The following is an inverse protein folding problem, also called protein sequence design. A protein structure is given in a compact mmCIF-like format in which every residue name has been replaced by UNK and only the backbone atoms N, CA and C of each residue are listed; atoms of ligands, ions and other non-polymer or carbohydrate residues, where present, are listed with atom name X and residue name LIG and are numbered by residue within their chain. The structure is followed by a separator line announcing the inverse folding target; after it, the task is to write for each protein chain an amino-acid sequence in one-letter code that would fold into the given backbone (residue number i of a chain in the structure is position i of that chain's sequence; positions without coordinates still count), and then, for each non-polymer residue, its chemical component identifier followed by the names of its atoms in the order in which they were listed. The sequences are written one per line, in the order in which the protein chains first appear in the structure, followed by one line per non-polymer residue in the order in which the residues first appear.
data_IF_510293685844
#
_entry.id   IF_510293685844
#
_cell.length_a   1.000
_cell.length_b   1.000
_cell.length_c   1.000
_cell.angle_alpha   90.00
_cell.angle_beta   90.00
_cell.angle_gamma   90.00
#
_symmetry.space_group_name_H-M   'P 1'
#
loop_
_entity.id
_entity.type
_entity.pdbx_description
1 polymer ?
#
# COMPACT_ATOMS: atom_id res chain seq x y z
N UNK A 1 6.58 34.79 -10.51
CA UNK A 1 6.20 33.74 -11.54
C UNK A 1 5.83 32.77 -10.95
N UNK A 2 4.56 32.44 -11.53
CA UNK A 2 3.87 30.87 -10.98
C UNK A 2 4.63 29.73 -11.10
N UNK A 3 4.95 29.38 -9.76
CA UNK A 3 5.83 27.97 -9.94
C UNK A 3 4.92 26.90 -10.00
N UNK A 4 4.13 26.79 -10.70
CA UNK A 4 3.27 25.34 -10.80
C UNK A 4 4.01 23.84 -11.21
N UNK A 5 5.27 23.97 -11.02
CA UNK A 5 5.97 23.19 -12.18
C UNK A 5 5.44 21.05 -11.64
N UNK A 6 5.17 21.31 -10.52
CA UNK A 6 4.49 19.81 -10.14
C UNK A 6 3.64 19.34 -9.12
N UNK A 7 2.49 20.62 -9.02
CA UNK A 7 1.65 20.07 -8.18
C UNK A 7 0.79 19.56 -8.62
N UNK A 8 0.42 19.00 -10.06
CA UNK A 8 -0.79 18.05 -10.24
C UNK A 8 0.04 16.88 -10.79
N UNK A 9 1.07 16.63 -10.58
CA UNK A 9 2.04 15.09 -10.75
C UNK A 9 1.22 14.50 -9.66
N UNK A 10 1.31 14.20 -8.46
CA UNK A 10 0.47 13.10 -7.48
C UNK A 10 -0.87 12.55 -7.96
N UNK A 11 -1.84 14.06 -8.77
CA UNK A 11 -3.14 13.44 -9.26
C UNK A 11 -2.98 12.86 -10.27
N UNK A 12 -2.01 13.03 -11.13
CA UNK A 12 -1.73 11.94 -12.10
C UNK A 12 -1.54 10.86 -12.12
N UNK A 13 -0.36 10.56 -11.43
CA UNK A 13 -0.11 9.51 -11.11
C UNK A 13 -1.38 8.82 -10.30
N UNK A 14 -1.68 9.93 -9.83
CA UNK A 14 -3.65 8.84 -8.60
C UNK A 14 -4.42 8.20 -9.82
N UNK A 15 -4.47 9.22 -11.64
CA UNK A 15 -5.30 8.72 -12.05
C UNK A 15 -4.73 7.20 -13.21
N UNK A 16 -3.34 7.34 -12.89
CA UNK A 16 -2.37 6.53 -13.69
C UNK A 16 -2.81 5.23 -13.44
N UNK A 17 -2.96 4.88 -11.47
CA UNK A 17 -3.53 4.12 -11.30
C UNK A 17 -4.43 3.21 -11.27
N UNK A 18 -5.82 4.16 -11.80
CA UNK A 18 -6.78 3.62 -11.70
C UNK A 18 -6.41 2.92 -13.56
N UNK A 19 -6.22 3.77 -14.47
CA UNK A 19 -5.77 3.15 -15.21
C UNK A 19 -5.09 2.23 -15.89
N UNK A 20 -3.80 1.76 -14.76
CA UNK A 20 -3.31 0.71 -14.82
C UNK A 20 -3.94 -0.26 -14.19
N UNK A 21 -4.83 -0.12 -13.10
CA UNK A 21 -5.46 -1.43 -12.63
C UNK A 21 -6.77 -1.81 -13.54
N UNK A 22 -7.21 -1.07 -13.87
CA UNK A 22 -7.99 -1.29 -15.37
C UNK A 22 -7.78 -1.88 -16.49
N UNK A 23 -6.74 -1.80 -16.68
CA UNK A 23 -6.20 -2.52 -17.99
C UNK A 23 -5.10 -3.78 -17.54
N UNK A 24 -4.64 -4.06 -16.33
CA UNK A 24 -4.85 -4.79 -15.94
C UNK A 24 -5.59 -6.19 -15.21
N UNK A 25 -7.19 -5.50 -15.04
CA UNK A 25 -8.05 -6.41 -14.81
C UNK A 25 -8.66 -7.12 -15.64
N UNK A 26 -8.93 -8.47 -15.44
CA UNK A 26 -9.08 -9.45 -16.48
C UNK A 26 -8.13 -10.64 -17.10
N UNK A 27 -6.90 -10.07 -17.28
CA UNK A 27 -5.72 -10.97 -17.55
C UNK A 27 -4.74 -11.38 -16.23
N UNK A 28 -5.30 -11.01 -15.28
CA UNK A 28 -4.13 -11.59 -14.18
C UNK A 28 -4.73 -11.37 -13.11
N UNK A 29 -4.70 -12.67 -12.09
CA UNK A 29 -5.18 -12.98 -11.23
C UNK A 29 -5.46 -12.04 -10.30
N UNK A 30 -6.27 -12.24 -8.86
CA UNK A 30 -6.84 -10.63 -8.34
C UNK A 30 -5.48 -10.27 -7.19
N UNK A 31 -4.76 -11.43 -6.92
CA UNK A 31 -3.89 -11.19 -5.80
C UNK A 31 -2.33 -10.70 -6.65
N UNK A 32 -2.21 -10.77 -7.60
CA UNK A 32 -1.19 -10.17 -8.55
C UNK A 32 -1.40 -9.01 -8.78
N UNK A 33 -2.61 -8.26 -9.18
CA UNK A 33 -3.09 -7.10 -9.29
C UNK A 33 -3.36 -6.32 -8.26
N UNK A 34 -3.09 -6.49 -6.67
CA UNK A 34 -3.02 -6.37 -5.80
C UNK A 34 -1.61 -5.97 -5.69
N UNK A 35 -0.53 -6.87 -5.43
CA UNK A 35 0.86 -6.71 -5.54
C UNK A 35 1.27 -5.53 -6.71
N UNK A 36 1.12 -5.83 -7.82
CA UNK A 36 1.39 -4.92 -8.71
C UNK A 36 0.86 -3.40 -8.83
N UNK A 37 -0.21 -3.07 -7.51
CA UNK A 37 -0.90 -1.90 -7.36
C UNK A 37 -0.08 -1.51 -6.04
N UNK A 38 0.81 -2.17 -5.31
CA UNK A 38 2.05 -1.47 -4.87
C UNK A 38 2.61 -1.32 -5.07
N UNK A 39 3.26 -2.23 -5.91
CA UNK A 39 4.89 -1.91 -7.09
C UNK A 39 4.35 -0.62 -8.24
N UNK A 40 3.04 -0.54 -8.13
CA UNK A 40 2.77 1.12 -8.75
C UNK A 40 2.89 2.52 -8.02
N UNK A 41 2.56 2.26 -6.56
CA UNK A 41 2.41 3.09 -6.14
C UNK A 41 4.13 3.62 -5.76
N UNK A 42 5.11 2.33 -5.12
CA UNK A 42 6.16 2.30 -4.95
C UNK A 42 6.85 3.64 -6.14
N UNK A 43 7.13 2.81 -6.94
CA UNK A 43 7.53 3.52 -8.43
C UNK A 43 7.03 4.37 -8.62
N UNK A 44 5.97 4.92 -8.41
CA UNK A 44 5.38 6.28 -8.20
C UNK A 44 6.00 7.35 -6.97
N UNK A 45 5.97 7.00 -6.12
CA UNK A 45 6.82 7.45 -5.18
C UNK A 45 8.36 7.51 -4.97
N UNK A 46 8.73 6.91 -5.85
CA UNK A 46 10.44 7.15 -6.19
C UNK A 46 10.68 7.78 -7.21
N UNK A 47 9.62 7.99 -8.72
CA UNK A 47 10.10 9.10 -9.04
C UNK A 47 9.45 9.98 -8.76
N UNK A 48 8.03 10.51 -8.05
CA UNK A 48 8.34 12.17 -7.54
C UNK A 48 10.03 12.02 -6.33
N UNK A 49 10.42 11.79 -5.94
CA UNK A 49 11.48 11.77 -4.98
C UNK A 49 12.54 11.68 -5.96
N UNK A 50 13.15 11.43 -7.18
CA UNK A 50 13.74 11.58 -7.88
C UNK A 50 13.85 13.30 -8.84
N UNK A 51 12.36 13.49 -9.68
CA UNK A 51 11.77 14.17 -9.70
C UNK A 51 11.81 15.43 -9.15
N UNK A 52 11.45 15.36 -7.86
CA UNK A 52 11.92 16.89 -6.69
C UNK A 52 12.86 17.02 -6.31
N UNK A 53 13.89 16.10 -6.22
CA UNK A 53 15.67 16.23 -5.76
C UNK A 53 15.91 16.65 -7.55
N UNK A 54 15.58 16.64 -8.48
CA UNK A 54 16.52 17.01 -9.62
C UNK A 54 15.75 18.33 -10.26
N UNK A 55 14.74 18.68 -9.62
CA UNK A 55 13.78 20.04 -9.77
C UNK A 55 14.71 20.74 -9.22
N UNK A 56 14.89 20.32 -7.69
CA UNK A 56 15.63 21.38 -6.41
C UNK A 56 16.95 21.59 -6.84
N UNK A 57 17.79 20.64 -7.54
CA UNK A 57 19.17 21.10 -8.07
C UNK A 57 19.19 22.16 -9.30
N UNK A 58 18.00 22.01 -10.16
CA UNK A 58 18.36 22.21 -11.35
C UNK A 58 17.52 23.89 -11.18
N UNK A 59 17.13 24.08 -10.30
CA UNK A 59 16.08 26.02 -9.69
C UNK A 59 17.09 26.45 -8.82
N UNK A 60 18.13 25.55 -8.33
CA UNK A 60 18.73 26.57 -7.24
C UNK A 60 17.46 26.20 -5.71
N UNK A 61 17.01 25.16 -5.56
CA UNK A 61 15.31 25.61 -4.58
C UNK A 61 15.73 24.87 -3.37
N UNK A 62 17.09 24.45 -3.23
CA UNK A 62 17.45 23.08 -1.66
C UNK A 62 17.82 24.63 -0.81
N UNK A 63 17.31 24.54 -0.03
CA UNK A 63 17.61 25.10 1.26
C UNK A 63 18.73 25.04 1.97
N UNK A 64 19.96 24.35 1.38
CA UNK A 64 21.13 24.24 2.04
C UNK A 64 21.33 23.51 3.36
N UNK A 65 20.12 22.99 3.52
CA UNK A 65 20.14 22.53 5.29
C UNK A 65 19.41 21.26 4.66
N UNK A 66 20.08 19.53 5.60
CA UNK A 66 19.50 18.62 5.61
C UNK A 66 18.10 18.55 5.67
N UNK A 67 17.41 19.35 6.77
CA UNK A 67 16.59 19.48 7.37
C UNK A 67 15.19 19.95 6.68
N UNK A 68 15.76 21.34 6.00
CA UNK A 68 15.14 21.73 5.50
C UNK A 68 14.47 21.30 3.72
N UNK A 69 15.63 20.50 3.10
CA UNK A 69 15.56 19.98 1.85
C UNK A 69 14.55 18.30 2.25
N UNK A 70 14.41 17.87 3.28
CA UNK A 70 14.15 16.74 4.12
C UNK A 70 12.75 17.60 3.99
N UNK A 71 12.27 18.21 4.55
CA UNK A 71 11.08 18.92 4.58
C UNK A 71 10.32 18.98 3.21
N UNK A 72 11.45 19.69 2.30
CA UNK A 72 10.35 20.39 1.45
C UNK A 72 10.27 19.03 0.53
N UNK A 73 10.80 17.53 0.77
CA UNK A 73 11.07 16.49 -0.06
C UNK A 73 9.49 15.67 0.18
N UNK A 74 9.94 15.62 1.56
CA UNK A 74 8.92 15.13 2.22
C UNK A 74 7.42 15.47 2.17
N UNK A 75 7.29 16.81 1.43
CA UNK A 75 5.61 17.28 1.86
C UNK A 75 4.97 16.98 0.44
N UNK A 76 5.56 17.20 -0.98
CA UNK A 76 4.88 16.52 -1.70
C UNK A 76 4.64 14.80 -2.01
N UNK A 77 5.39 14.24 -1.12
CA UNK A 77 5.82 12.52 -1.32
C UNK A 77 4.67 11.97 -0.30
N UNK A 78 4.49 12.83 1.26
CA UNK A 78 3.52 12.75 1.68
C UNK A 78 2.10 13.29 1.08
N UNK A 79 1.67 14.25 0.41
CA UNK A 79 0.58 14.34 -0.18
C UNK A 79 0.35 13.27 -1.38
N UNK A 80 1.18 12.93 -1.93
CA UNK A 80 1.00 11.34 -3.07
C UNK A 80 0.63 10.62 -2.11
N UNK A 81 1.03 10.05 -0.79
CA UNK A 81 0.60 8.87 -0.23
C UNK A 81 -0.54 8.79 0.39
N UNK A 82 -1.05 9.58 1.08
CA UNK A 82 -2.41 10.10 1.14
C UNK A 82 -3.18 9.89 -0.06
N UNK A 83 -2.70 10.20 -1.04
CA UNK A 83 -3.73 10.00 -2.68
C UNK A 83 -3.59 8.46 -3.02
N UNK A 84 -2.34 7.80 -2.84
CA UNK A 84 -2.28 6.37 -3.44
C UNK A 84 -2.81 5.52 -2.18
N UNK A 85 -2.92 6.10 -1.31
CA UNK A 85 -4.23 5.13 0.12
C UNK A 85 -5.80 5.92 -0.35
N UNK A 86 -5.89 6.70 -0.32
CA UNK A 86 -7.47 7.05 -1.16
C UNK A 86 -7.27 6.27 -2.15
N UNK A 87 -6.52 6.45 -3.08
CA UNK A 87 -6.86 5.38 -4.36
C UNK A 87 -7.02 3.90 -4.14
N UNK A 88 -5.92 3.20 -3.50
CA UNK A 88 -6.20 1.84 -2.66
C UNK A 88 -7.65 1.56 -2.93
N UNK A 89 -7.82 2.16 -1.76
CA UNK A 89 -9.73 2.32 -0.98
C UNK A 89 -10.50 2.40 -2.06
N UNK A 90 -10.59 3.50 -2.64
CA UNK A 90 -11.57 3.83 -4.15
C UNK A 90 -11.62 2.56 -4.95
N UNK A 91 -10.60 2.15 -5.57
CA UNK A 91 -10.36 0.43 -6.16
C UNK A 91 -10.83 -0.29 -5.51
N UNK A 92 -10.30 -0.86 -4.72
CA UNK A 92 -11.03 -2.19 -3.48
C UNK A 92 -12.41 -2.03 -3.07
N UNK A 93 -13.36 -0.92 -3.19
CA UNK A 93 -14.14 -0.52 -2.45
C UNK A 93 -15.47 0.22 -2.88
N UNK A 94 -14.90 0.89 -4.08
CA UNK A 94 -15.91 1.73 -4.99
C UNK A 94 -16.43 0.99 -6.70
N UNK A 95 -14.38 1.01 -7.09
CA UNK A 95 -14.51 0.18 -8.42
C UNK A 95 -14.72 -1.09 -8.50
N UNK A 96 -14.06 -2.03 -7.71
CA UNK A 96 -13.75 -3.10 -7.99
C UNK A 96 -14.96 -3.71 -6.44
N UNK A 97 -15.49 -2.79 -6.26
CA UNK A 97 -16.46 -3.77 -4.88
C UNK A 97 -17.00 -4.99 -4.89
N UNK A 98 -17.46 -5.57 -5.68
CA UNK A 98 -18.00 -7.15 -5.86
C UNK A 98 -17.24 -7.78 -5.95
N UNK A 99 -15.99 -7.75 -6.47
CA UNK A 99 -14.53 -8.47 -6.69
C UNK A 99 -13.83 -8.91 -4.91
N UNK A 100 -14.20 -7.53 -4.41
CA UNK A 100 -14.06 -8.15 -3.06
C UNK A 100 -14.50 -8.01 -1.89
N UNK A 101 -16.18 -8.18 -2.38
CA UNK A 101 -17.15 -8.72 -1.96
C UNK A 101 -17.00 -10.59 -1.88
N UNK A 102 -17.15 -11.00 -3.30
CA UNK A 102 -16.75 -11.94 -3.72
C UNK A 102 -15.43 -12.78 -3.06
N UNK A 103 -14.37 -11.82 -2.61
CA UNK A 103 -13.61 -12.30 -1.91
C UNK A 103 -13.53 -12.64 -0.93
N UNK A 104 -14.18 -11.56 -0.12
CA UNK A 104 -15.15 -11.72 1.58
C UNK A 104 -15.55 -13.29 1.41
N UNK A 105 -16.58 -13.28 0.65
CA UNK A 105 -17.46 -14.17 0.51
C UNK A 105 -16.91 -15.86 0.69
N UNK A 106 -15.83 -15.87 -0.55
CA UNK A 106 -15.11 -17.10 -0.69
C UNK A 106 -14.52 -17.34 0.63
N UNK A 107 -13.74 -16.43 1.18
CA UNK A 107 -12.31 -16.76 2.75
C UNK A 107 -13.93 -17.37 3.66
N UNK A 108 -15.00 -16.82 3.53
CA UNK A 108 -15.73 -17.04 4.91
C UNK A 108 -16.65 -18.45 4.30
N UNK A 109 -16.92 -18.90 3.36
CA UNK A 109 -17.35 -19.92 2.93
C UNK A 109 -15.92 -21.48 3.28
N UNK A 110 -14.63 -20.79 3.06
CA UNK A 110 -13.66 -21.82 3.56
C UNK A 110 -13.45 -22.08 4.88
N UNK A 111 -13.90 -20.92 5.68
CA UNK A 111 -13.69 -20.98 7.12
C UNK A 111 -15.28 -21.47 7.44
N UNK A 112 -16.10 -21.75 6.70
CA UNK A 112 -17.45 -22.76 7.19
C UNK A 112 -17.27 -23.82 6.81
N UNK A 113 -16.68 -24.41 5.61
CA UNK A 113 -16.53 -25.78 4.93
C UNK A 113 -15.23 -26.64 6.11
N UNK A 114 -13.95 -25.69 6.61
CA UNK A 114 -13.17 -26.65 7.12
C UNK A 114 -14.23 -26.50 8.99
N UNK A 115 -14.46 -26.19 9.34
CA UNK A 115 -15.20 -25.77 10.54
C UNK A 115 -16.65 -26.49 10.62
N UNK A 116 -16.82 -27.11 9.85
CA UNK A 116 -18.51 -27.43 9.78
C UNK A 116 -18.80 -28.77 10.82
N UNK A 117 -17.55 -29.28 11.12
CA UNK A 117 -17.69 -30.98 11.77
C UNK A 117 -16.20 -30.92 12.50
N UNK A 118 -16.58 -31.70 14.17
CA UNK A 118 -14.92 -31.41 13.90
C UNK A 118 -14.20 -32.51 13.28
N UNK A 119 -14.90 -33.22 12.49
CA UNK A 119 -13.83 -34.05 11.27
C UNK A 119 -13.55 -32.96 10.92
N UNK A 120 -14.27 -32.30 10.10
CA UNK A 120 -13.72 -31.53 8.96
C UNK A 120 -12.50 -30.14 9.59
N UNK A 121 -12.27 -30.06 10.99
CA UNK A 121 -11.78 -29.16 11.36
C UNK A 121 -10.70 -30.31 11.77
N UNK A 122 -10.52 -31.49 12.17
CA UNK A 122 -9.49 -32.08 12.62
C UNK A 122 -8.68 -32.56 11.29
N UNK A 123 -9.29 -32.60 10.37
CA UNK A 123 -8.69 -32.93 9.06
C UNK A 123 -8.06 -31.48 7.78
N UNK A 124 -8.30 -30.13 8.16
CA UNK A 124 -7.59 -28.91 7.99
C UNK A 124 -6.43 -29.08 8.72
N UNK A 125 -6.47 -29.42 10.15
CA UNK A 125 -5.45 -28.66 10.97
C UNK A 125 -3.96 -30.37 10.54
N UNK A 126 -4.18 -31.51 10.09
CA UNK A 126 -3.38 -32.14 9.57
C UNK A 126 -3.14 -31.74 8.10
N UNK A 127 -4.09 -31.56 7.45
CA UNK A 127 -3.77 -30.63 6.14
C UNK A 127 -2.64 -29.59 5.88
N UNK A 128 -3.05 -28.37 6.98
CA UNK A 128 -2.18 -27.56 7.38
C UNK A 128 -0.86 -27.68 8.13
N UNK A 129 -0.31 -28.77 8.49
CA UNK A 129 0.83 -29.00 9.05
C UNK A 129 0.88 -28.83 10.60
N UNK A 130 -0.31 -28.27 11.44
CA UNK A 130 -0.56 -27.64 12.61
C UNK A 130 -0.80 -28.41 13.96
N UNK A 131 -0.50 -29.78 13.30
CA UNK A 131 -0.94 -30.61 14.92
C UNK A 131 1.09 -30.75 15.83
N UNK A 132 1.31 -30.07 15.41
CA UNK A 132 2.19 -29.61 16.28
C UNK A 132 2.39 -28.54 17.73
N UNK A 133 1.36 -27.58 17.14
CA UNK A 133 1.26 -26.00 17.37
C UNK A 133 0.24 -26.45 18.61
N UNK A 134 1.13 -26.27 19.83
CA UNK A 134 0.60 -27.18 21.26
C UNK A 134 -0.73 -26.20 21.97
N UNK A 135 -1.11 -25.25 21.11
CA UNK A 135 -2.17 -23.74 21.31
C UNK A 135 -3.15 -23.69 19.97
N UNK A 136 -3.51 -24.57 20.00
CA UNK A 136 -5.00 -24.52 18.53
C UNK A 136 -6.13 -24.28 19.58
N UNK A 137 -6.75 -22.93 18.81
CA UNK A 137 -8.03 -22.74 19.60
C UNK A 137 -9.07 -23.91 19.29
N UNK A 138 -9.79 -24.77 19.92
CA UNK A 138 -11.24 -25.33 19.55
C UNK A 138 -11.68 -25.10 18.43
N UNK A 139 -12.89 -25.15 17.81
CA UNK A 139 -13.24 -25.61 16.42
C UNK A 139 -14.44 -23.98 16.51
N UNK A 140 -14.84 -23.59 17.77
CA UNK A 140 -15.80 -23.02 17.61
C UNK A 140 -14.90 -21.03 17.92
N UNK A 141 -14.10 -21.30 18.55
CA UNK A 141 -13.15 -20.04 18.99
C UNK A 141 -12.14 -19.77 17.73
N UNK A 142 -11.78 -21.03 16.73
CA UNK A 142 -11.26 -20.79 15.79
C UNK A 142 -12.32 -20.25 14.44
N UNK A 143 -13.26 -20.88 14.38
CA UNK A 143 -14.38 -20.23 13.34
C UNK A 143 -14.12 -18.51 14.09
N UNK A 144 -14.67 -18.14 15.17
CA UNK A 144 -15.38 -16.79 15.12
C UNK A 144 -13.83 -16.08 15.45
N UNK A 145 -12.70 -16.23 15.83
CA UNK A 145 -11.40 -15.42 15.26
C UNK A 145 -11.30 -15.50 13.68
N UNK A 146 -11.22 -16.63 13.02
CA UNK A 146 -10.91 -16.42 11.38
C UNK A 146 -11.85 -15.60 11.06
N UNK A 147 -13.62 -15.85 11.18
CA UNK A 147 -14.35 -15.06 10.70
C UNK A 147 -14.34 -13.62 11.11
N UNK A 148 -13.81 -12.84 12.09
CA UNK A 148 -13.67 -11.81 12.58
C UNK A 148 -12.63 -11.43 11.67
N UNK A 149 -11.47 -11.95 11.84
CA UNK A 149 -9.96 -11.46 10.59
C UNK A 149 -10.49 -10.76 9.80
N UNK A 150 -11.38 -12.59 8.74
CA UNK A 150 -11.53 -12.15 7.40
C UNK A 150 -12.26 -10.46 7.49
N UNK A 151 -13.72 -10.28 7.95
CA UNK A 151 -14.32 -9.44 8.25
C UNK A 151 -13.82 -8.06 8.50
N UNK A 152 -12.45 -8.05 9.52
CA UNK A 152 -11.69 -7.14 9.82
C UNK A 152 -10.68 -6.58 8.45
N UNK A 153 -10.10 -7.60 7.89
CA UNK A 153 -8.67 -7.58 7.34
C UNK A 153 -9.28 -6.59 6.06
N UNK A 154 -10.57 -7.52 5.26
CA UNK A 154 -11.40 -7.14 4.01
C UNK A 154 -12.12 -5.20 4.33
N UNK A 155 -12.31 -4.96 5.11
CA UNK A 155 -13.02 -3.93 5.84
C UNK A 155 -12.32 -2.75 4.85
N UNK A 156 -13.08 -1.79 4.51
CA UNK A 156 -12.62 -0.36 3.96
C UNK A 156 -11.68 0.61 4.87
N UNK A 157 -12.25 0.94 5.97
CA UNK A 157 -11.17 1.10 7.26
C UNK A 157 -10.20 0.48 7.16
N UNK A 158 -9.94 -0.63 7.33
CA UNK A 158 -8.30 -1.63 7.37
C UNK A 158 -7.88 -1.03 6.36
N UNK A 159 -8.23 -1.27 5.32
CA UNK A 159 -7.42 -1.27 3.81
C UNK A 159 -7.09 0.14 3.71
N UNK A 160 -7.70 1.31 3.99
CA UNK A 160 -7.30 2.53 3.95
C UNK A 160 -6.15 2.99 5.22
N UNK A 161 -6.28 2.20 6.70
CA UNK A 161 -5.39 2.63 7.56
C UNK A 161 -3.92 2.20 7.11
N UNK A 162 -4.14 1.20 6.62
CA UNK A 162 -2.63 -0.14 6.63
C UNK A 162 -2.21 0.64 5.02
N UNK A 163 -2.82 0.80 4.22
CA UNK A 163 -2.21 1.44 2.92
C UNK A 163 -1.90 2.95 3.25
N UNK A 164 -2.29 3.95 3.93
CA UNK A 164 -1.66 5.01 4.54
C UNK A 164 -0.42 5.03 5.34
N UNK A 165 -0.32 3.70 6.52
CA UNK A 165 0.14 3.96 6.89
C UNK A 165 2.02 3.49 6.24
N UNK A 166 1.61 2.13 5.70
CA UNK A 166 2.83 1.93 4.26
C UNK A 166 3.14 2.91 3.45
N UNK A 167 2.25 3.84 3.07
CA UNK A 167 2.32 4.92 1.92
C UNK A 167 3.54 5.97 2.17
N UNK A 168 3.24 6.81 3.63
CA UNK A 168 3.54 7.59 4.87
C UNK A 168 5.00 7.01 5.30
N UNK A 169 5.28 5.73 5.65
CA UNK A 169 6.61 5.32 5.59
C UNK A 169 7.52 5.32 4.56
N UNK A 170 6.95 4.51 3.44
CA UNK A 170 7.68 4.78 2.01
C UNK A 170 7.65 6.56 2.07
N UNK A 171 6.94 7.01 1.80
CA UNK A 171 7.43 8.96 1.86
C UNK A 171 8.65 9.07 2.40
N UNK A 172 8.45 8.53 3.89
CA UNK A 172 9.49 9.68 4.52
C UNK A 172 10.69 8.67 4.25
N UNK A 173 10.59 7.70 3.73
CA UNK A 173 12.19 6.97 3.85
C UNK A 173 12.55 7.48 2.17
N UNK A 174 12.12 7.04 1.00
CA UNK A 174 12.34 8.00 0.15
C UNK A 174 12.59 9.75 0.15
N UNK A 175 11.99 10.72 0.90
CA UNK A 175 12.48 11.41 1.43
C UNK A 175 13.90 11.65 1.82
N UNK A 176 14.10 10.64 2.96
CA UNK A 176 15.69 10.77 3.63
C UNK A 176 16.37 9.75 2.50
N UNK A 177 16.29 9.28 1.90
CA UNK A 177 17.02 8.86 0.72
C UNK A 177 17.73 9.70 -0.01
N UNK A 178 16.44 10.24 -0.67
CA UNK A 178 16.57 11.43 -1.87
C UNK A 178 17.39 12.62 -1.21
N UNK A 179 17.22 12.96 0.30
CA UNK A 179 18.03 14.05 0.82
C UNK A 179 19.39 13.35 1.34
N UNK A 180 19.91 12.33 1.56
CA UNK A 180 21.13 12.07 1.82
C UNK A 180 21.71 12.39 0.08
N UNK A 181 21.47 11.89 -0.97
CA UNK A 181 21.75 11.77 -1.80
C UNK A 181 22.19 13.57 -2.33
N UNK A 182 20.86 13.81 -2.18
CA UNK A 182 21.15 15.45 -2.40
C UNK A 182 22.55 15.96 -1.34
N UNK A 183 22.80 15.79 -0.59
CA UNK A 183 24.01 16.47 -0.13
C UNK A 183 25.14 15.99 0.32
N UNK A 184 25.37 15.09 -0.32
CA UNK A 184 26.21 14.02 -0.20
C UNK A 184 26.74 13.47 -1.35
N UNK A 185 26.38 13.82 -2.86
CA UNK A 185 26.55 13.16 -4.47
C UNK A 185 26.38 14.29 -4.93
N UNK A 186 25.46 15.20 -4.47
CA UNK A 186 25.51 16.51 -5.67
C UNK A 186 26.06 18.07 -4.87
N UNK A 187 26.41 17.61 -3.35
CA UNK A 187 27.05 18.72 -2.29
C UNK A 187 26.58 19.88 -2.57
N UNK A 188 25.64 19.74 -2.59
CA UNK A 188 24.69 20.83 -2.38
C UNK A 188 25.29 21.76 -0.83
N UNK A 189 25.46 21.25 0.19
CA UNK A 189 26.17 21.61 1.63
C UNK A 189 26.80 20.07 1.94
N UNK A 190 28.27 21.07 2.56
CA UNK A 190 28.84 19.54 3.60
C UNK A 190 28.23 20.02 4.62
N UNK A 191 28.07 18.59 5.57
CA UNK A 191 27.49 18.41 6.73
C UNK A 191 28.41 19.13 7.64
#
# INVERSE_FOLDING_TARGET
MRDTALAGLPLVLAAGYFAFKWLLSGPINAERLVALGGMYHWSALTLLALGWSVWMIRRNGSTQSFWGDFKQLTKPLAVYAILAACSVWGWNHVVAKDATELRKALRLAQIEEHTASEEAYAAFVAEQGLESVKELPDRETYQTQATTQVSWMLSGGVTFVLSLITYLFAAMLLSLCATVLLHQIWGIASL
#
